data_IF_731385245734
#
_entry.id   IF_731385245734
#
_cell.length_a   1.000
_cell.length_b   1.000
_cell.length_c   1.000
_cell.angle_alpha   90.00
_cell.angle_beta   90.00
_cell.angle_gamma   90.00
#
_symmetry.space_group_name_H-M   'P 1'
#
loop_
_entity.id
_entity.type
_entity.pdbx_description
1 polymer ?
#
# COMPACT_ATOMS: atom_id res chain seq x y z
N UNK A 1 27.80 33.96 -14.18
CA UNK A 1 26.60 33.47 -12.66
C UNK A 1 27.04 34.00 -11.40
N UNK A 2 27.76 33.10 -11.21
CA UNK A 2 28.30 32.74 -9.82
C UNK A 2 29.35 33.99 -9.37
N UNK A 3 29.88 33.91 -10.02
CA UNK A 3 31.35 34.81 -10.14
C UNK A 3 30.95 36.33 -10.31
N UNK A 4 29.51 36.67 -10.88
CA UNK A 4 29.27 37.75 -11.37
C UNK A 4 28.17 38.36 -10.09
N UNK A 5 27.73 37.41 -9.54
CA UNK A 5 26.53 37.62 -8.32
C UNK A 5 26.92 38.69 -7.03
N UNK A 6 26.60 39.52 -6.66
CA UNK A 6 27.20 40.60 -5.48
C UNK A 6 26.22 40.27 -4.06
N UNK A 7 26.43 39.75 -3.21
CA UNK A 7 28.24 39.16 -3.00
C UNK A 7 28.47 37.77 -4.03
N UNK A 8 29.62 37.57 -4.19
CA UNK A 8 30.09 36.74 -4.89
C UNK A 8 29.81 35.40 -4.22
N UNK A 9 28.91 33.98 -5.07
CA UNK A 9 28.68 32.77 -4.77
C UNK A 9 29.55 31.61 -4.79
N UNK A 10 29.66 30.95 -3.99
CA UNK A 10 30.30 29.84 -3.91
C UNK A 10 29.41 28.01 -4.02
N UNK A 11 29.95 27.69 -4.79
CA UNK A 11 28.86 26.26 -5.01
C UNK A 11 28.26 25.83 -3.92
N UNK A 12 29.43 25.31 -2.39
CA UNK A 12 29.30 25.02 -1.30
C UNK A 12 28.02 25.86 -0.49
N UNK A 13 27.68 27.28 -1.00
CA UNK A 13 26.78 27.88 -0.55
C UNK A 13 25.33 28.23 -1.37
N UNK A 14 25.38 27.65 -2.66
CA UNK A 14 24.46 28.02 -3.37
C UNK A 14 22.79 26.84 -2.53
N UNK A 15 22.03 27.80 -2.13
CA UNK A 15 20.80 26.70 -2.27
C UNK A 15 20.06 27.00 -3.47
N UNK A 16 18.16 25.95 -3.54
CA UNK A 16 17.71 26.18 -4.29
C UNK A 16 17.28 27.32 -5.09
N UNK A 17 17.17 28.24 -4.39
CA UNK A 17 16.86 29.56 -4.69
C UNK A 17 18.10 30.25 -5.53
N UNK A 18 19.15 29.52 -5.25
CA UNK A 18 20.36 30.45 -6.82
C UNK A 18 19.75 29.82 -7.36
N UNK A 19 19.28 28.48 -7.88
CA UNK A 19 19.31 27.67 -8.86
C UNK A 19 18.31 28.06 -9.93
N UNK A 20 17.20 28.54 -9.18
CA UNK A 20 16.27 29.10 -10.07
C UNK A 20 16.84 30.71 -10.40
N UNK A 21 17.08 31.53 -9.82
CA UNK A 21 17.52 33.09 -10.49
C UNK A 21 18.74 32.53 -11.42
N UNK A 22 19.32 31.21 -11.41
CA UNK A 22 20.07 31.28 -12.59
C UNK A 22 19.26 30.73 -13.14
N UNK A 23 18.57 30.21 -13.70
CA UNK A 23 17.21 29.49 -15.04
C UNK A 23 16.69 30.65 -15.25
N UNK A 24 16.15 31.76 -14.53
CA UNK A 24 16.24 33.10 -15.14
C UNK A 24 16.69 34.00 -15.94
N UNK A 25 17.97 33.92 -15.29
CA UNK A 25 19.10 34.39 -15.72
C UNK A 25 19.50 33.73 -17.37
N UNK A 26 19.07 32.67 -17.49
CA UNK A 26 19.35 32.02 -18.62
C UNK A 26 18.08 32.45 -19.91
N UNK A 27 17.69 32.51 -19.37
CA UNK A 27 16.09 32.98 -20.12
C UNK A 27 15.73 34.32 -20.11
N UNK A 28 16.93 35.07 -19.96
CA UNK A 28 17.55 36.20 -20.00
C UNK A 28 18.34 36.33 -21.13
N UNK A 29 18.82 35.38 -21.55
CA UNK A 29 19.68 35.56 -23.04
C UNK A 29 19.51 34.19 -24.13
N UNK A 30 17.90 34.10 -23.97
CA UNK A 30 17.59 34.07 -25.11
C UNK A 30 17.65 32.65 -25.85
N UNK A 31 18.05 31.64 -24.92
CA UNK A 31 18.52 30.52 -25.37
C UNK A 31 17.63 29.40 -25.76
N UNK A 32 16.13 29.89 -25.03
CA UNK A 32 14.81 29.04 -25.62
C UNK A 32 14.14 29.16 -27.15
N UNK A 33 15.27 29.28 -27.96
CA UNK A 33 15.08 28.94 -29.26
C UNK A 33 13.61 28.93 -30.26
N UNK A 34 12.74 28.31 -28.85
CA UNK A 34 11.23 28.32 -29.61
C UNK A 34 10.73 29.34 -29.89
N UNK A 35 10.71 29.96 -29.20
CA UNK A 35 9.75 31.54 -29.27
C UNK A 35 9.82 32.13 -30.76
N UNK A 36 10.88 31.94 -30.89
CA UNK A 36 10.93 32.98 -32.67
C UNK A 36 10.22 33.06 -33.51
N UNK A 37 10.02 31.03 -33.74
CA UNK A 37 9.04 30.81 -35.34
C UNK A 37 7.71 30.85 -34.98
N UNK A 38 7.11 31.26 -33.89
CA UNK A 38 5.39 31.65 -33.95
C UNK A 38 4.90 32.56 -33.51
N UNK A 39 5.46 33.73 -34.63
CA UNK A 39 4.84 34.83 -34.46
C UNK A 39 3.00 35.46 -34.14
N UNK A 40 2.13 34.31 -34.13
CA UNK A 40 0.32 34.56 -34.29
C UNK A 40 0.11 34.28 -33.35
N UNK A 41 0.73 33.25 -32.52
CA UNK A 41 -0.13 32.34 -31.28
C UNK A 41 0.82 31.88 -29.93
N UNK A 42 0.19 32.32 -29.22
CA UNK A 42 1.22 32.12 -27.57
C UNK A 42 1.54 30.43 -27.62
N UNK A 43 1.91 29.39 -27.91
CA UNK A 43 2.53 28.56 -27.73
C UNK A 43 2.67 27.98 -26.05
N UNK A 44 2.92 28.61 -25.40
CA UNK A 44 3.13 28.46 -23.70
C UNK A 44 2.54 29.95 -23.25
N UNK A 45 1.44 29.31 -22.32
CA UNK A 45 0.91 30.64 -21.22
C UNK A 45 1.76 29.70 -19.98
N UNK A 46 2.61 30.87 -19.28
CA UNK A 46 2.83 30.33 -17.79
C UNK A 46 1.96 31.26 -17.14
N UNK A 47 1.28 30.95 -16.20
CA UNK A 47 0.46 31.36 -14.97
C UNK A 47 1.05 31.50 -13.59
N UNK A 48 2.30 32.55 -13.21
CA UNK A 48 2.94 32.51 -11.99
C UNK A 48 1.81 33.24 -10.85
N UNK A 49 0.94 32.78 -10.81
CA UNK A 49 0.43 33.37 -9.76
C UNK A 49 -0.87 32.30 -9.08
N UNK A 50 -0.74 32.23 -7.79
CA UNK A 50 -2.03 31.71 -7.44
C UNK A 50 -3.63 31.77 -8.22
N UNK A 51 -4.00 30.18 -8.53
CA UNK A 51 -4.95 29.90 -9.39
C UNK A 51 -6.34 29.47 -8.36
N UNK A 52 -7.02 30.11 -7.62
CA UNK A 52 -8.32 29.23 -6.84
C UNK A 52 -8.86 28.09 -7.91
N UNK A 53 -9.32 26.81 -6.56
CA UNK A 53 -9.55 25.77 -6.72
C UNK A 53 -10.49 25.26 -7.99
N UNK A 54 -11.63 25.99 -8.16
CA UNK A 54 -12.41 26.32 -9.38
C UNK A 54 -12.32 26.37 -10.57
N UNK A 55 -11.46 27.31 -10.75
CA UNK A 55 -10.32 27.77 -11.83
C UNK A 55 -9.13 26.79 -12.37
N UNK A 56 -8.38 26.38 -11.34
CA UNK A 56 -7.91 25.19 -11.63
C UNK A 56 -9.08 23.26 -11.97
N UNK A 57 -9.83 23.60 -12.23
CA UNK A 57 -10.75 21.90 -12.05
C UNK A 57 -11.68 22.44 -13.51
N UNK A 58 -11.68 24.16 -13.67
CA UNK A 58 -12.17 24.23 -14.90
C UNK A 58 -10.86 24.01 -16.25
N UNK A 59 -9.47 24.53 -15.89
CA UNK A 59 -8.37 23.90 -17.01
C UNK A 59 -8.49 23.03 -17.24
N UNK A 60 -8.36 21.79 -15.76
CA UNK A 60 -8.37 20.17 -16.06
C UNK A 60 -9.21 19.84 -17.05
N UNK A 61 -10.55 20.27 -16.77
CA UNK A 61 -11.98 20.10 -17.36
C UNK A 61 -11.31 20.10 -19.07
N UNK A 62 -10.75 21.15 -19.04
CA UNK A 62 -10.46 21.46 -20.78
C UNK A 62 -9.64 20.73 -21.46
N UNK A 63 -8.41 20.32 -20.89
CA UNK A 63 -7.38 19.98 -20.84
C UNK A 63 -7.57 18.36 -21.63
N UNK A 64 -6.84 18.50 -22.89
CA UNK A 64 -6.96 17.40 -24.01
C UNK A 64 -5.64 16.20 -23.20
N UNK A 65 -4.21 16.80 -22.59
CA UNK A 65 -3.85 16.08 -21.68
C UNK A 65 -3.02 16.92 -20.80
N UNK A 66 -2.70 16.04 -19.92
CA UNK A 66 -1.87 16.53 -18.65
C UNK A 66 -0.59 15.96 -18.61
N UNK A 67 0.49 16.41 -18.41
CA UNK A 67 1.78 16.34 -18.47
C UNK A 67 2.42 17.08 -16.99
N UNK A 68 3.31 16.09 -16.42
CA UNK A 68 3.65 16.08 -14.78
C UNK A 68 5.26 15.08 -15.23
N UNK A 69 6.08 15.77 -15.37
CA UNK A 69 7.42 15.67 -15.87
C UNK A 69 8.66 16.14 -14.61
N UNK A 70 7.92 15.65 -13.44
CA UNK A 70 8.75 15.73 -12.17
C UNK A 70 10.35 15.15 -12.45
N UNK A 71 11.35 15.13 -11.82
CA UNK A 71 12.33 14.81 -11.58
C UNK A 71 12.32 13.60 -10.65
N UNK A 72 11.55 14.48 -9.67
CA UNK A 72 11.36 13.36 -8.13
C UNK A 72 10.00 14.28 -7.40
N UNK A 73 9.44 13.52 -7.24
CA UNK A 73 8.00 13.76 -6.16
C UNK A 73 7.57 12.75 -5.83
N UNK A 74 7.18 12.93 -4.17
CA UNK A 74 6.56 11.36 -3.72
C UNK A 74 4.95 11.15 -4.11
N UNK A 75 3.93 12.09 -3.64
CA UNK A 75 3.05 11.79 -4.22
C UNK A 75 2.49 13.47 -4.60
N UNK A 76 2.48 13.09 -6.41
CA UNK A 76 1.75 13.82 -6.65
C UNK A 76 0.28 13.93 -7.37
N UNK A 77 -0.63 15.36 -6.70
CA UNK A 77 -2.02 14.97 -6.65
C UNK A 77 -2.41 15.45 -8.16
N UNK A 78 -2.01 16.22 -9.07
CA UNK A 78 -2.40 16.68 -10.18
C UNK A 78 -3.25 15.52 -11.23
N UNK A 79 -2.40 14.47 -11.44
CA UNK A 79 -2.60 13.29 -12.06
C UNK A 79 -4.13 12.69 -12.24
N UNK A 80 -4.52 12.65 -10.31
CA UNK A 80 -5.71 12.19 -9.60
C UNK A 80 -6.59 13.36 -9.94
N UNK A 81 -6.34 14.62 -9.83
CA UNK A 81 -7.55 15.68 -10.10
C UNK A 81 -7.83 16.03 -11.66
N UNK A 82 -6.95 15.93 -12.31
CA UNK A 82 -7.09 15.94 -13.98
C UNK A 82 -7.97 15.05 -13.95
N UNK A 83 -8.22 13.58 -14.11
CA UNK A 83 -8.97 11.99 -14.24
C UNK A 83 -10.37 12.68 -13.59
N UNK A 84 -10.46 13.37 -12.28
CA UNK A 84 -11.87 13.37 -11.79
C UNK A 84 -12.28 14.42 -12.48
N UNK A 85 -11.33 15.68 -12.64
CA UNK A 85 -12.11 16.55 -13.23
C UNK A 85 -12.89 16.38 -14.93
N UNK A 86 -11.99 15.46 -15.62
CA UNK A 86 -12.27 14.62 -16.85
C UNK A 86 -13.40 14.01 -16.74
N UNK A 87 -13.42 13.10 -15.84
CA UNK A 87 -14.95 12.47 -15.91
C UNK A 87 -15.63 13.41 -15.69
N UNK A 88 -16.01 15.03 -15.28
CA UNK A 88 -17.08 15.72 -15.23
C UNK A 88 -18.58 15.37 -14.54
N UNK A 89 -19.11 16.45 -14.37
CA UNK A 89 -20.58 16.56 -13.54
C UNK A 89 -21.42 17.01 -14.78
N UNK A 90 -22.66 16.50 -14.36
CA UNK A 90 -23.98 16.92 -15.17
C UNK A 90 -24.00 18.48 -15.51
N UNK A 91 -23.65 19.44 -14.39
CA UNK A 91 -23.54 21.04 -14.47
C UNK A 91 -22.47 21.37 -15.20
N UNK A 92 -21.35 20.27 -15.43
CA UNK A 92 -20.03 20.85 -15.85
C UNK A 92 -20.20 20.15 -17.42
N UNK A 93 -20.86 19.43 -17.82
CA UNK A 93 -21.21 18.97 -18.99
C UNK A 93 -21.97 19.78 -19.86
N UNK A 94 -23.16 20.19 -19.33
CA UNK A 94 -24.25 21.34 -19.68
C UNK A 94 -23.06 22.35 -19.73
N UNK A 95 -22.16 23.09 -19.41
CA UNK A 95 -21.44 24.32 -19.73
C UNK A 95 -20.14 23.93 -20.30
N UNK A 96 -20.23 23.18 -20.81
CA UNK A 96 -18.84 22.50 -21.74
C UNK A 96 -19.41 21.87 -23.29
N UNK A 97 -20.98 22.29 -22.92
CA UNK A 97 -22.02 21.92 -23.96
C UNK A 97 -21.31 19.65 -24.31
N UNK A 98 -20.91 19.29 -23.47
CA UNK A 98 -20.54 17.74 -23.79
C UNK A 98 -22.20 17.05 -23.45
N UNK A 99 -22.93 16.25 -24.50
CA UNK A 99 -23.83 15.64 -24.56
C UNK A 99 -23.69 14.22 -23.82
N UNK A 100 -24.78 13.94 -22.63
CA UNK A 100 -24.92 12.45 -21.72
C UNK A 100 -24.16 11.64 -22.60
N UNK A 101 -23.75 11.27 -23.20
CA UNK A 101 -24.01 9.70 -23.79
C UNK A 101 -22.43 9.90 -24.76
N UNK A 102 -21.47 11.05 -24.47
CA UNK A 102 -20.49 11.15 -24.75
C UNK A 102 -19.43 10.27 -23.91
N UNK A 103 -18.41 9.18 -24.41
CA UNK A 103 -17.68 8.71 -23.70
C UNK A 103 -16.75 9.87 -23.35
N UNK A 104 -16.26 9.43 -21.83
CA UNK A 104 -15.02 9.97 -21.55
C UNK A 104 -13.87 10.11 -21.58
N UNK A 105 -12.63 10.71 -21.85
CA UNK A 105 -11.42 10.78 -22.14
C UNK A 105 -10.58 11.60 -21.33
N UNK A 106 -9.17 10.62 -20.70
CA UNK A 106 -8.22 11.65 -20.39
C UNK A 106 -6.74 11.42 -20.61
N UNK A 107 -6.06 12.16 -21.37
CA UNK A 107 -4.66 11.75 -21.37
C UNK A 107 -3.48 12.18 -20.27
N UNK A 108 -2.92 10.89 -19.89
CA UNK A 108 -2.08 11.80 -18.91
C UNK A 108 -0.70 10.91 -19.67
N UNK A 109 0.60 12.59 -19.33
CA UNK A 109 1.97 11.73 -19.84
C UNK A 109 2.63 12.07 -18.42
N UNK A 110 3.49 11.07 -17.66
CA UNK A 110 3.80 11.05 -16.32
C UNK A 110 5.42 10.73 -16.15
N UNK A 111 6.51 11.58 -15.48
CA UNK A 111 7.86 11.10 -15.40
C UNK A 111 7.57 9.31 -14.59
N UNK A 112 8.54 8.85 -14.76
CA UNK A 112 8.86 7.34 -14.44
C UNK A 112 9.18 7.55 -12.89
N UNK A 113 9.80 8.54 -12.64
CA UNK A 113 10.32 8.67 -11.38
C UNK A 113 9.18 9.60 -10.26
N UNK A 114 8.12 9.86 -10.64
CA UNK A 114 6.86 10.21 -9.63
C UNK A 114 5.87 8.81 -9.08
N UNK A 115 6.06 9.17 -7.66
CA UNK A 115 5.36 7.65 -6.92
C UNK A 115 3.84 7.52 -7.13
N UNK A 116 3.01 8.29 -8.02
CA UNK A 116 1.96 7.96 -8.70
C UNK A 116 1.89 7.16 -9.84
N UNK A 117 3.41 7.07 -10.28
CA UNK A 117 3.38 6.10 -11.62
C UNK A 117 2.84 4.54 -11.71
N UNK A 118 3.49 4.30 -10.08
CA UNK A 118 2.86 2.67 -9.98
C UNK A 118 1.30 2.84 -10.05
N UNK A 119 0.62 3.49 -9.44
CA UNK A 119 -0.50 3.45 -9.18
C UNK A 119 -1.30 3.64 -10.85
N UNK A 120 -0.92 4.65 -11.48
CA UNK A 120 -1.55 4.93 -12.70
C UNK A 120 -1.24 4.24 -13.47
N UNK A 121 -0.78 3.23 -14.17
CA UNK A 121 -0.23 2.11 -14.85
C UNK A 121 -0.08 2.73 -16.43
N UNK A 122 -1.53 3.11 -16.96
CA UNK A 122 -1.66 2.78 -18.25
C UNK A 122 -1.78 4.48 -18.49
N UNK A 123 -0.77 5.04 -18.02
CA UNK A 123 -0.14 6.30 -18.81
C UNK A 123 0.95 6.48 -19.48
N UNK A 124 1.30 7.34 -19.97
CA UNK A 124 2.08 7.51 -21.12
C UNK A 124 3.42 7.76 -20.04
N UNK A 125 4.51 7.03 -19.81
CA UNK A 125 5.31 7.05 -19.25
C UNK A 125 6.77 7.78 -19.70
N UNK A 126 7.31 8.73 -19.17
CA UNK A 126 8.68 9.25 -19.49
C UNK A 126 9.36 9.58 -19.15
N UNK A 127 10.71 9.37 -19.50
CA UNK A 127 12.09 9.88 -18.60
C UNK A 127 11.74 11.62 -18.89
N UNK A 128 11.74 12.44 -17.78
CA UNK A 128 11.92 13.57 -17.73
C UNK A 128 13.02 14.21 -18.45
N UNK A 129 14.60 13.72 -18.41
CA UNK A 129 15.99 13.87 -18.87
C UNK A 129 15.56 13.29 -20.94
N UNK A 130 15.01 12.96 -21.16
CA UNK A 130 14.82 12.68 -22.45
C UNK A 130 13.40 13.51 -23.17
N UNK A 131 14.07 14.67 -24.02
CA UNK A 131 13.32 15.70 -24.44
C UNK A 131 12.53 15.43 -25.43
N UNK A 132 13.21 14.22 -26.78
CA UNK A 132 12.39 13.75 -27.30
C UNK A 132 11.15 12.58 -27.49
N UNK A 133 11.68 12.13 -26.01
CA UNK A 133 10.82 11.07 -25.28
C UNK A 133 9.65 11.64 -25.52
N UNK A 134 9.94 12.71 -24.30
CA UNK A 134 8.40 13.43 -24.01
C UNK A 134 7.86 14.15 -24.98
N UNK A 135 8.35 14.67 -26.15
CA UNK A 135 7.70 15.22 -27.38
C UNK A 135 6.70 14.22 -28.01
N UNK A 136 7.26 13.28 -28.55
CA UNK A 136 6.62 11.77 -28.93
C UNK A 136 5.56 11.62 -28.08
N UNK A 137 5.27 11.47 -26.61
CA UNK A 137 4.30 11.22 -25.80
C UNK A 137 3.21 11.87 -25.98
N UNK A 138 3.88 13.30 -25.99
CA UNK A 138 2.74 14.64 -26.18
C UNK A 138 1.71 14.42 -27.43
N UNK A 139 2.74 14.06 -28.08
CA UNK A 139 2.34 14.07 -30.03
C UNK A 139 1.45 12.68 -29.36
N UNK A 140 1.88 11.74 -29.16
CA UNK A 140 1.02 10.44 -28.86
C UNK A 140 -0.43 10.15 -28.34
N UNK A 141 -0.08 11.15 -27.35
CA UNK A 141 -0.94 11.57 -26.26
C UNK A 141 -2.86 12.08 -27.05
N UNK A 142 -2.16 13.62 -27.69
CA UNK A 142 -3.38 14.19 -28.81
C UNK A 142 -3.99 13.49 -29.73
N UNK A 143 -2.45 12.75 -30.67
CA UNK A 143 -3.01 12.21 -31.74
C UNK A 143 -3.78 10.57 -31.59
N UNK A 144 -4.18 10.42 -30.46
CA UNK A 144 -4.11 8.50 -29.77
C UNK A 144 -5.95 8.75 -30.41
N UNK A 145 -6.33 7.42 -30.93
CA UNK A 145 -7.69 7.09 -31.19
C UNK A 145 -8.63 7.50 -30.29
N UNK A 146 -9.70 7.93 -29.77
CA UNK A 146 -11.00 7.93 -29.21
C UNK A 146 -11.08 7.42 -28.21
N UNK A 147 -11.15 6.05 -29.24
CA UNK A 147 -11.46 4.73 -28.38
C UNK A 147 -10.46 4.22 -27.25
N UNK A 148 -9.08 4.18 -27.74
CA UNK A 148 -8.17 3.98 -26.41
C UNK A 148 -8.52 5.29 -25.39
N UNK A 149 -8.33 6.64 -25.83
CA UNK A 149 -8.33 7.44 -24.66
C UNK A 149 -9.23 7.45 -23.50
N UNK A 150 -10.73 6.67 -24.25
CA UNK A 150 -11.67 6.17 -22.95
C UNK A 150 -11.46 5.11 -22.41
N UNK A 151 -10.67 3.67 -22.95
CA UNK A 151 -10.21 3.08 -22.33
C UNK A 151 -9.45 2.93 -20.91
N UNK A 152 -8.28 3.92 -21.55
CA UNK A 152 -7.23 4.94 -20.51
C UNK A 152 -8.23 5.31 -19.41
N UNK A 153 -9.18 6.82 -19.58
CA UNK A 153 -10.23 7.14 -19.08
C UNK A 153 -10.11 6.14 -18.28
N UNK A 154 -11.16 5.06 -18.44
CA UNK A 154 -12.08 4.16 -17.52
C UNK A 154 -11.22 3.77 -16.22
N UNK A 155 -10.23 3.25 -17.02
CA UNK A 155 -9.22 2.37 -16.10
C UNK A 155 -8.57 3.54 -14.62
N UNK A 156 -8.23 4.71 -15.62
CA UNK A 156 -7.57 5.64 -14.51
C UNK A 156 -8.77 6.10 -13.45
N UNK A 157 -9.86 6.38 -13.72
CA UNK A 157 -11.28 6.52 -13.05
C UNK A 157 -11.51 5.86 -11.88
N UNK A 158 -11.96 4.54 -12.51
CA UNK A 158 -12.06 2.75 -11.40
C UNK A 158 -10.94 3.40 -10.71
N UNK A 159 -9.73 3.47 -10.45
CA UNK A 159 -8.78 3.69 -9.49
C UNK A 159 -8.68 4.28 -8.59
N UNK A 160 -9.02 6.13 -9.74
CA UNK A 160 -9.21 7.40 -8.27
C UNK A 160 -10.21 6.95 -7.56
N UNK A 161 -11.15 6.47 -7.85
CA UNK A 161 -12.68 6.42 -7.51
C UNK A 161 -12.55 5.33 -6.17
N UNK A 162 -12.10 4.33 -6.09
CA UNK A 162 -11.58 2.93 -5.37
C UNK A 162 -10.60 3.64 -4.61
N UNK A 163 -9.60 4.08 -5.00
CA UNK A 163 -8.32 4.72 -3.71
C UNK A 163 -8.87 5.83 -3.37
N UNK A 164 -9.68 6.22 -2.32
CA UNK A 164 -9.94 8.11 -2.02
C UNK A 164 -8.27 7.88 -1.09
N UNK A 165 -8.80 8.90 -0.53
CA UNK A 165 -7.93 9.38 0.99
C UNK A 165 -8.20 8.53 2.10
N UNK A 166 -9.75 8.00 2.23
CA UNK A 166 -9.72 7.23 3.27
C UNK A 166 -8.94 5.63 2.96
N UNK A 167 -9.53 4.91 1.69
CA UNK A 167 -8.23 3.88 1.65
C UNK A 167 -6.52 4.30 1.71
N UNK A 168 -6.04 5.38 1.16
CA UNK A 168 -4.99 5.79 1.73
C UNK A 168 -4.92 5.83 2.94
N UNK A 169 -5.62 6.48 3.69
CA UNK A 169 -5.08 6.41 5.03
C UNK A 169 -5.05 5.07 6.00
N UNK A 170 -6.31 4.00 5.54
CA UNK A 170 -6.19 2.70 6.05
C UNK A 170 -5.07 2.03 5.85
N UNK A 171 -4.63 2.14 4.36
CA UNK A 171 -3.57 1.56 4.00
C UNK A 171 -2.00 1.87 5.06
N UNK A 172 -1.80 3.46 4.88
CA UNK A 172 -0.89 3.94 5.43
C UNK A 172 -0.92 3.94 7.19
N UNK A 173 -2.24 3.12 8.00
CA UNK A 173 -1.89 2.78 9.18
C UNK A 173 -1.21 1.48 9.57
N UNK A 174 -0.95 0.38 8.24
CA UNK A 174 -0.27 -0.71 8.43
C UNK A 174 1.81 -0.33 7.99
N UNK A 175 1.88 0.53 7.47
CA UNK A 175 3.13 0.64 7.11
C UNK A 175 4.60 2.00 7.53
N UNK A 176 4.81 2.37 8.03
CA UNK A 176 5.64 3.28 8.50
C UNK A 176 6.66 2.50 8.45
N UNK A 177 7.50 0.89 8.60
CA UNK A 177 8.58 0.69 8.38
C UNK A 177 9.18 0.70 10.10
N UNK A 178 8.61 1.29 11.09
CA UNK A 178 8.90 1.45 12.35
C UNK A 178 9.31 0.28 13.13
N UNK A 179 8.95 -1.50 12.85
CA UNK A 179 8.81 -2.32 13.55
C UNK A 179 8.29 -2.41 14.72
N UNK A 180 6.68 -2.13 14.39
CA UNK A 180 5.75 -1.83 15.39
C UNK A 180 4.28 -1.88 14.35
N UNK A 181 3.64 -2.79 14.97
CA UNK A 181 2.17 -2.88 14.70
C UNK A 181 0.88 -1.44 14.82
N UNK A 182 1.17 -1.09 13.86
CA UNK A 182 -0.14 -0.33 13.86
C UNK A 182 -1.84 -1.08 14.54
N UNK A 183 -1.70 -1.06 16.31
CA UNK A 183 -3.07 -1.64 16.02
C UNK A 183 -4.30 -0.25 16.37
N UNK A 184 -5.30 0.09 15.14
CA UNK A 184 -6.19 0.24 15.31
C UNK A 184 -7.32 0.06 16.60
N UNK A 185 -6.94 0.81 17.25
CA UNK A 185 -7.92 -0.12 18.40
C UNK A 185 -9.30 0.81 18.44
N UNK A 186 -10.32 -0.04 19.12
CA UNK A 186 -11.63 0.72 19.06
C UNK A 186 -11.89 2.16 19.80
N UNK A 187 -12.67 2.87 19.87
CA UNK A 187 -13.21 3.41 21.08
C UNK A 187 -12.98 3.10 22.09
N UNK A 188 -13.96 2.35 22.15
CA UNK A 188 -14.32 1.28 23.44
C UNK A 188 -13.05 0.31 23.87
N UNK A 189 -11.90 0.72 23.43
CA UNK A 189 -11.08 -0.40 23.90
C UNK A 189 -10.50 0.18 25.40
N UNK A 190 -10.24 -0.25 26.21
CA UNK A 190 -9.61 0.32 27.64
C UNK A 190 -8.53 -1.00 27.89
N UNK A 191 -7.31 -0.07 28.02
CA UNK A 191 -6.28 -0.81 28.55
C UNK A 191 -6.32 -1.17 29.94
N UNK A 192 -5.94 -2.96 29.75
CA UNK A 192 -6.56 -4.27 30.77
C UNK A 192 -6.40 -3.27 32.38
N UNK A 193 -6.98 -2.93 33.42
CA UNK A 193 -6.49 -2.84 34.61
C UNK A 193 -6.20 -4.08 35.38
N UNK A 194 -4.91 -4.17 36.20
CA UNK A 194 -4.27 -5.10 36.64
C UNK A 194 -4.87 -5.32 38.16
N UNK A 195 -5.09 -4.25 38.61
CA UNK A 195 -6.00 -4.37 40.07
C UNK A 195 -7.48 -4.85 40.31
N UNK A 196 -8.09 -4.54 38.91
CA UNK A 196 -9.01 -5.10 38.47
C UNK A 196 -9.45 -6.64 37.94
N UNK A 197 -8.32 -6.80 37.24
CA UNK A 197 -8.40 -8.54 37.13
C UNK A 197 -7.84 -9.19 38.49
N UNK A 198 -6.85 -8.56 39.44
CA UNK A 198 -6.23 -9.56 40.66
C UNK A 198 -7.72 -9.40 41.46
N UNK A 199 -8.58 -8.44 41.79
CA UNK A 199 -9.64 -8.31 42.58
C UNK A 199 -10.66 -9.62 41.58
N UNK A 200 -10.82 -9.53 40.90
CA UNK A 200 -11.78 -10.50 39.97
C UNK A 200 -11.44 -12.17 39.67
N UNK A 201 -9.93 -12.13 39.94
CA UNK A 201 -9.16 -13.41 40.05
C UNK A 201 -9.44 -13.83 40.93
N UNK A 202 -9.10 -12.67 42.20
CA UNK A 202 -9.50 -13.47 43.73
C UNK A 202 -10.89 -14.00 44.78
N UNK A 203 -11.69 -12.81 43.66
CA UNK A 203 -13.16 -13.54 43.83
C UNK A 203 -14.06 -14.68 43.59
N UNK A 204 -13.18 -15.21 42.55
CA UNK A 204 -14.12 -15.98 41.50
C UNK A 204 -13.26 -17.42 41.90
N UNK A 205 -13.93 -18.67 41.76
CA UNK A 205 -14.15 -19.33 42.07
C UNK A 205 -13.92 -20.72 41.21
N UNK A 206 -13.76 -20.76 39.60
CA UNK A 206 -14.15 -21.32 38.41
C UNK A 206 -13.54 -20.67 37.28
N UNK A 207 -12.24 -20.59 37.03
CA UNK A 207 -12.08 -19.88 36.19
C UNK A 207 -11.64 -19.96 34.97
N UNK A 208 -11.51 -20.36 33.73
CA UNK A 208 -11.40 -20.42 32.20
C UNK A 208 -10.30 -19.65 31.99
N UNK A 209 -8.91 -19.55 32.11
CA UNK A 209 -8.14 -18.98 30.78
C UNK A 209 -7.60 -19.09 29.85
N UNK A 210 -8.41 -18.41 28.60
CA UNK A 210 -7.43 -18.38 27.47
C UNK A 210 -6.08 -18.07 26.57
N UNK A 211 -4.87 -18.45 26.74
CA UNK A 211 -3.75 -17.68 26.14
C UNK A 211 -3.53 -18.31 24.28
N UNK A 212 -3.45 -17.42 24.20
CA UNK A 212 -2.60 -16.87 22.58
C UNK A 212 -1.03 -17.80 22.66
N UNK A 213 -0.43 -18.29 22.10
CA UNK A 213 0.79 -18.81 21.64
C UNK A 213 1.48 -17.90 21.46
N UNK A 214 1.62 -18.25 20.05
CA UNK A 214 2.31 -16.73 19.19
C UNK A 214 2.15 -15.20 19.54
N UNK A 215 2.82 -14.22 20.06
CA UNK A 215 2.77 -12.84 20.08
C UNK A 215 1.76 -12.54 21.71
N UNK A 216 2.15 -13.91 22.88
CA UNK A 216 1.17 -13.55 23.89
C UNK A 216 1.98 -14.47 25.10
N UNK A 217 2.60 -15.70 24.72
CA UNK A 217 2.98 -17.00 25.36
C UNK A 217 4.27 -16.55 25.22
N UNK A 218 4.90 -16.74 23.73
CA UNK A 218 6.27 -16.60 22.95
C UNK A 218 5.94 -15.27 22.30
N UNK A 219 6.86 -14.33 22.67
CA UNK A 219 7.05 -13.20 21.59
C UNK A 219 7.29 -13.55 19.95
N UNK A 220 5.87 -13.21 19.32
CA UNK A 220 6.36 -13.28 17.78
C UNK A 220 6.95 -13.46 16.94
N UNK A 221 8.52 -12.53 17.28
CA UNK A 221 9.60 -12.07 16.35
C UNK A 221 10.39 -13.29 17.07
N UNK A 222 10.37 -14.13 17.85
CA UNK A 222 11.49 -14.72 18.44
C UNK A 222 11.79 -16.02 17.63
N UNK A 223 12.85 -16.20 17.43
CA UNK A 223 13.43 -17.66 16.20
C UNK A 223 13.25 -18.51 17.18
N UNK A 224 13.65 -18.77 18.33
CA UNK A 224 13.13 -19.43 19.29
C UNK A 224 11.83 -19.95 19.61
N UNK A 225 10.93 -20.68 18.96
CA UNK A 225 9.69 -20.97 19.52
C UNK A 225 9.17 -21.74 20.76
N UNK A 226 10.45 -21.90 21.83
CA UNK A 226 10.42 -22.82 22.89
C UNK A 226 9.66 -21.94 23.98
N UNK A 227 8.86 -22.02 25.21
CA UNK A 227 8.52 -21.42 25.97
C UNK A 227 10.04 -20.92 26.87
N UNK A 228 10.13 -19.63 27.25
CA UNK A 228 11.41 -19.80 28.69
C UNK A 228 10.67 -20.54 30.29
N UNK A 229 11.53 -20.40 30.68
CA UNK A 229 11.93 -21.32 31.87
C UNK A 229 10.64 -20.74 32.71
N UNK A 230 10.80 -19.40 32.56
CA UNK A 230 10.09 -18.26 33.50
C UNK A 230 8.61 -18.55 33.05
N UNK A 231 8.26 -18.50 32.05
CA UNK A 231 6.93 -18.68 31.12
C UNK A 231 6.36 -20.05 31.22
N UNK A 232 7.04 -21.35 31.62
CA UNK A 232 6.76 -22.44 31.91
C UNK A 232 6.34 -22.57 33.71
N UNK A 233 6.77 -21.69 34.40
CA UNK A 233 7.24 -21.58 35.74
C UNK A 233 5.54 -20.73 35.96
N UNK A 234 5.28 -19.62 35.58
CA UNK A 234 3.79 -19.40 35.27
C UNK A 234 2.76 -20.30 35.27
N UNK A 235 2.94 -20.66 34.07
CA UNK A 235 1.64 -21.33 33.78
C UNK A 235 1.77 -22.63 34.23
N UNK A 236 2.75 -23.41 34.88
CA UNK A 236 2.61 -24.66 35.97
C UNK A 236 1.69 -23.74 37.47
N UNK A 237 2.27 -22.17 37.89
CA UNK A 237 1.49 -21.89 38.83
C UNK A 237 -0.09 -21.76 38.55
N UNK A 238 -0.11 -21.60 37.65
CA UNK A 238 -2.03 -21.22 36.93
C UNK A 238 -2.23 -22.47 36.75
N UNK A 239 -1.58 -23.55 36.26
CA UNK A 239 -1.98 -24.78 36.33
C UNK A 239 -2.31 -25.75 37.32
N UNK A 240 -1.67 -25.21 38.93
CA UNK A 240 -1.45 -26.23 39.80
C UNK A 240 -2.83 -25.10 40.73
N UNK A 241 -3.63 -24.24 40.55
CA UNK A 241 -4.83 -23.64 41.32
C UNK A 241 -5.80 -24.90 40.63
N UNK A 242 -6.58 -25.41 41.52
CA UNK A 242 -7.51 -26.36 41.05
C UNK A 242 -8.77 -25.46 40.51
N UNK A 243 -9.01 -24.25 40.62
CA UNK A 243 -10.26 -23.63 40.66
C UNK A 243 -9.87 -23.16 39.26
N UNK A 244 -8.56 -22.86 38.51
CA UNK A 244 -8.28 -22.86 37.09
C UNK A 244 -8.23 -23.97 35.98
N UNK A 245 -8.85 -23.56 35.03
CA UNK A 245 -8.83 -24.20 33.63
C UNK A 245 -8.22 -23.17 32.97
N UNK A 246 -6.37 -23.86 32.27
CA UNK A 246 -5.77 -23.41 31.10
C UNK A 246 -5.77 -23.94 29.71
N UNK A 247 -6.18 -23.37 28.88
CA UNK A 247 -6.19 -23.29 27.48
C UNK A 247 -5.18 -22.67 26.56
N UNK A 248 -4.41 -23.05 25.74
CA UNK A 248 -3.36 -22.57 24.91
C UNK A 248 -4.06 -22.97 23.61
N UNK A 249 -4.47 -21.44 22.73
CA UNK A 249 -4.75 -21.37 21.85
C UNK A 249 -3.34 -21.29 20.88
N UNK A 250 -3.38 -21.94 19.83
CA UNK A 250 -2.33 -21.92 19.00
C UNK A 250 -2.40 -21.87 17.45
N UNK A 251 -2.04 -21.64 16.56
CA UNK A 251 -1.84 -21.87 15.25
C UNK A 251 -0.65 -22.75 14.61
N UNK A 252 0.32 -23.40 16.30
CA UNK A 252 1.37 -23.93 15.71
C UNK A 252 0.79 -25.54 15.47
N UNK A 253 1.92 -26.32 14.73
CA UNK A 253 1.47 -27.68 15.25
C UNK A 253 1.59 -28.40 16.11
N UNK A 254 0.20 -29.44 16.21
CA UNK A 254 0.08 -30.03 17.42
C UNK A 254 1.20 -30.79 18.00
N UNK A 255 2.02 -31.61 17.37
CA UNK A 255 3.30 -32.36 17.79
C UNK A 255 3.97 -31.31 18.32
N UNK A 256 4.94 -30.61 17.76
CA UNK A 256 5.41 -29.02 18.16
C UNK A 256 5.14 -28.92 19.80
N UNK A 257 3.88 -28.35 20.04
CA UNK A 257 3.00 -27.90 20.85
C UNK A 257 3.43 -29.07 21.99
N UNK A 258 2.91 -30.10 21.52
CA UNK A 258 2.57 -31.10 22.51
C UNK A 258 4.49 -31.24 23.08
N UNK A 259 5.09 -31.46 22.89
CA UNK A 259 6.65 -31.48 22.73
C UNK A 259 7.35 -30.22 23.85
N UNK A 260 6.96 -28.92 22.86
CA UNK A 260 7.41 -27.97 24.07
C UNK A 260 6.37 -27.15 25.33
N UNK A 261 5.16 -27.82 25.13
CA UNK A 261 4.80 -27.69 26.68
C UNK A 261 4.74 -29.04 27.35
N UNK A 262 5.08 -29.69 27.09
CA UNK A 262 5.45 -31.23 27.91
C UNK A 262 5.59 -31.01 29.57
N UNK A 263 6.75 -30.07 29.11
CA UNK A 263 6.45 -29.73 31.15
C UNK A 263 5.52 -29.27 31.89
N UNK A 264 4.41 -28.74 31.66
CA UNK A 264 3.04 -28.21 32.00
C UNK A 264 2.11 -29.05 32.11
N UNK A 265 2.32 -29.59 33.58
CA UNK A 265 1.76 -31.42 34.23
C UNK A 265 -0.23 -30.30 34.22
N UNK A 266 -0.70 -29.89 33.91
CA UNK A 266 -2.13 -29.29 34.06
C UNK A 266 -2.95 -28.38 32.96
N UNK A 267 -2.17 -27.90 31.85
CA UNK A 267 -2.85 -27.87 30.66
C UNK A 267 -3.74 -28.16 29.86
N UNK A 268 -5.27 -27.64 30.10
CA UNK A 268 -6.04 -28.94 29.59
C UNK A 268 -5.96 -28.69 27.97
N UNK A 269 -5.53 -30.04 27.64
CA UNK A 269 -5.14 -30.58 26.31
C UNK A 269 -6.60 -31.45 26.05
N UNK A 270 -7.69 -30.77 24.95
CA UNK A 270 -8.22 -31.89 24.39
C UNK A 270 -7.75 -32.75 23.31
N UNK A 271 -6.53 -33.29 24.07
CA UNK A 271 -6.19 -34.32 23.24
C UNK A 271 -6.90 -35.77 23.66
N UNK A 272 -7.49 -36.43 24.33
CA UNK A 272 -8.53 -37.69 24.55
C UNK A 272 -9.50 -37.17 24.53
N UNK A 273 -10.38 -36.17 24.21
CA UNK A 273 -11.37 -36.18 23.50
C UNK A 273 -11.94 -35.54 22.65
N UNK A 274 -11.70 -34.41 22.12
CA UNK A 274 -11.24 -34.14 21.23
C UNK A 274 -11.46 -35.46 19.42
N UNK A 275 -13.02 -36.06 19.22
CA UNK A 275 -13.29 -35.89 17.79
C UNK A 275 -12.64 -35.39 16.67
N UNK A 276 -11.72 -35.38 16.56
CA UNK A 276 -11.55 -34.94 14.92
C UNK A 276 -12.28 -34.23 13.93
N UNK A 277 -12.73 -32.91 14.12
CA UNK A 277 -13.64 -32.67 12.94
C UNK A 277 -13.30 -33.15 12.00
N UNK A 278 -14.00 -34.08 11.38
CA UNK A 278 -13.28 -34.78 10.20
C UNK A 278 -13.25 -34.05 8.91
N UNK A 279 -11.81 -34.58 8.45
CA UNK A 279 -11.50 -33.76 7.90
C UNK A 279 -12.20 -33.48 6.47
N UNK A 280 -12.97 -32.67 6.46
CA UNK A 280 -13.84 -31.82 5.15
C UNK A 280 -12.44 -31.61 4.11
N UNK A 281 -12.93 -32.20 2.80
CA UNK A 281 -12.06 -32.15 1.56
C UNK A 281 -11.03 -31.09 1.92
N UNK A 282 -9.54 -31.87 2.02
CA UNK A 282 -8.21 -31.38 1.75
C UNK A 282 -8.13 -30.44 0.60
N UNK A 283 -8.71 -31.37 -0.36
CA UNK A 283 -8.58 -31.32 -1.98
C UNK A 283 -8.19 -30.08 -2.26
N UNK A 284 -8.80 -28.90 -1.48
CA UNK A 284 -8.49 -26.98 -2.36
C UNK A 284 -7.13 -27.19 -1.66
N UNK A 285 -5.66 -27.80 -0.56
CA UNK A 285 -4.44 -27.62 -0.56
C UNK A 285 -4.19 -28.29 -2.24
N UNK A 286 -4.31 -29.30 -2.25
CA UNK A 286 -3.48 -29.29 -4.01
C UNK A 286 -3.76 -28.26 -4.87
N UNK A 287 -5.19 -27.33 -4.76
CA UNK A 287 -4.95 -26.33 -5.85
C UNK A 287 -3.87 -25.21 -5.46
N UNK A 288 -4.02 -24.71 -4.08
CA UNK A 288 -3.72 -23.69 -3.40
C UNK A 288 -2.30 -23.64 -3.86
N UNK A 289 -1.39 -24.82 -3.14
CA UNK A 289 -0.29 -25.14 -3.14
C UNK A 289 0.58 -24.91 -4.08
N UNK A 290 0.09 -24.93 -5.58
CA UNK A 290 0.99 -24.64 -6.84
C UNK A 290 1.42 -23.11 -6.78
N UNK A 291 0.04 -22.99 -6.39
CA UNK A 291 0.04 -21.35 -6.71
C UNK A 291 1.16 -20.37 -5.47
N UNK A 292 0.84 -21.05 -4.45
CA UNK A 292 1.81 -20.72 -3.16
C UNK A 292 3.52 -20.59 -3.85
N UNK A 293 3.39 -22.13 -4.31
CA UNK A 293 5.30 -22.29 -4.78
C UNK A 293 5.76 -21.30 -5.53
N UNK A 294 4.67 -20.80 -7.15
CA UNK A 294 5.12 -20.07 -7.75
C UNK A 294 5.34 -18.74 -7.07
N UNK A 295 4.92 -18.29 -6.15
CA UNK A 295 5.20 -16.81 -5.21
C UNK A 295 6.54 -16.97 -4.44
N UNK A 296 6.25 -18.08 -3.44
CA UNK A 296 7.33 -18.90 -3.35
C UNK A 296 8.83 -18.42 -3.93
N UNK A 297 9.14 -19.34 -5.34
CA UNK A 297 10.14 -19.14 -6.01
C UNK A 297 10.51 -17.90 -7.02
N UNK A 298 9.08 -16.73 -6.54
CA UNK A 298 9.81 -15.59 -7.16
C UNK A 298 9.79 -14.69 -6.01
N UNK A 299 10.04 -14.94 -4.86
CA UNK A 299 10.48 -14.50 -3.76
C UNK A 299 11.26 -14.95 -2.45
N UNK A 300 12.58 -14.28 -2.19
CA UNK A 300 13.83 -14.71 -2.02
C UNK A 300 12.95 -14.28 -0.53
N UNK A 301 13.58 -15.43 0.14
CA UNK A 301 13.13 -15.80 1.94
C UNK A 301 11.87 -15.55 2.25
N UNK A 302 11.07 -16.16 1.67
CA UNK A 302 9.64 -16.54 1.78
C UNK A 302 9.64 -18.41 1.71
N UNK A 303 8.84 -18.41 2.40
CA UNK A 303 8.52 -19.90 2.78
C UNK A 303 7.06 -20.46 2.93
N UNK A 304 6.83 -21.52 2.27
CA UNK A 304 5.53 -22.35 2.99
C UNK A 304 5.17 -23.03 4.01
N UNK A 305 4.55 -23.17 4.87
CA UNK A 305 4.29 -24.50 6.10
C UNK A 305 2.82 -25.07 5.58
N UNK A 306 3.11 -26.13 5.62
CA UNK A 306 1.89 -26.80 5.71
C UNK A 306 1.24 -27.70 6.63
N UNK A 307 0.28 -26.86 7.18
CA UNK A 307 -0.60 -27.36 8.71
C UNK A 307 -1.76 -28.71 8.25
N UNK A 308 -2.43 -29.35 9.19
CA UNK A 308 -3.12 -30.44 9.11
C UNK A 308 -4.63 -29.48 8.36
N UNK A 309 -4.50 -28.59 8.90
CA UNK A 309 -6.16 -27.60 8.65
C UNK A 309 -5.94 -26.08 7.74
N UNK A 310 -4.78 -25.78 7.30
CA UNK A 310 -4.21 -24.81 7.05
C UNK A 310 -3.16 -24.78 5.64
N UNK A 311 -2.66 -24.19 5.05
CA UNK A 311 -1.37 -23.73 4.77
C UNK A 311 -1.20 -21.85 4.85
N UNK A 312 0.30 -21.93 5.16
CA UNK A 312 0.71 -20.41 5.67
C UNK A 312 2.27 -20.46 4.78
N UNK A 313 1.65 -19.17 3.66
CA UNK A 313 3.10 -18.34 3.44
C UNK A 313 3.25 -17.48 4.25
N UNK A 314 5.10 -17.59 4.61
CA UNK A 314 5.89 -16.82 5.10
C UNK A 314 6.68 -15.36 4.50
N UNK A 315 6.86 -14.51 4.42
CA UNK A 315 7.22 -13.38 3.94
C UNK A 315 7.85 -12.08 4.86
N UNK A 316 7.92 -12.40 6.06
CA UNK A 316 9.00 -11.73 7.06
C UNK A 316 10.38 -11.72 6.86
N UNK A 317 11.27 -12.82 6.66
CA UNK A 317 12.50 -12.73 6.03
C UNK A 317 12.27 -12.48 4.85
N UNK A 318 11.94 -11.84 3.90
CA UNK A 318 12.11 -11.35 2.81
C UNK A 318 12.13 -9.76 2.53
N UNK A 319 12.68 -9.25 1.33
CA UNK A 319 12.48 -7.59 1.53
C UNK A 319 10.93 -7.22 1.88
N UNK A 320 10.79 -6.36 2.68
CA UNK A 320 9.84 -5.69 3.12
C UNK A 320 8.49 -5.17 2.39
N UNK A 321 9.14 -4.40 1.46
CA UNK A 321 8.08 -3.74 0.68
C UNK A 321 7.88 -4.70 -0.83
N UNK A 322 8.41 -5.47 -1.56
CA UNK A 322 8.66 -6.89 -2.16
C UNK A 322 7.92 -7.55 -1.63
N UNK A 323 8.31 -8.44 -0.22
CA UNK A 323 7.38 -9.61 -0.03
C UNK A 323 6.11 -8.97 0.29
N UNK A 324 5.81 -7.68 0.66
CA UNK A 324 4.24 -7.33 1.01
C UNK A 324 3.64 -7.22 -0.09
N UNK A 325 4.24 -6.61 -1.49
CA UNK A 325 3.62 -6.37 -2.87
C UNK A 325 3.29 -8.08 -2.87
N UNK A 326 4.35 -8.88 -2.88
CA UNK A 326 3.84 -10.72 -3.45
C UNK A 326 2.69 -11.26 -2.36
N UNK A 327 2.56 -11.02 -1.54
CA UNK A 327 1.46 -11.30 -0.24
C UNK A 327 0.27 -10.92 -1.05
N UNK A 328 0.18 -9.60 -1.51
CA UNK A 328 -1.12 -8.67 -1.80
C UNK A 328 -1.63 -9.71 -3.52
N UNK A 329 -0.65 -9.70 -4.29
CA UNK A 329 -0.44 -10.29 -5.36
C UNK A 329 -1.25 -11.75 -5.23
N UNK A 330 -0.81 -12.42 -4.55
CA UNK A 330 -1.10 -13.84 -3.85
C UNK A 330 -2.16 -14.15 -3.45
N UNK A 331 -2.89 -12.84 -2.23
CA UNK A 331 -4.15 -13.39 -2.14
C UNK A 331 -5.16 -12.69 -3.02
N UNK A 332 -4.84 -12.02 -3.75
CA UNK A 332 -5.47 -11.27 -4.73
C UNK A 332 -5.95 -12.83 -5.56
N UNK A 333 -4.98 -13.40 -6.58
CA UNK A 333 -4.11 -14.64 -7.14
C UNK A 333 -5.52 -15.88 -6.55
N UNK A 334 -5.32 -15.91 -5.23
CA UNK A 334 -5.85 -17.09 -4.51
C UNK A 334 -7.48 -16.86 -4.15
N UNK A 335 -7.75 -15.48 -3.68
CA UNK A 335 -9.48 -15.21 -4.21
C UNK A 335 -10.03 -15.40 -5.46
N UNK A 336 -9.31 -14.94 -6.52
CA UNK A 336 -9.99 -15.15 -7.97
C UNK A 336 -9.76 -17.01 -8.40
N UNK A 337 -9.36 -18.08 -7.52
CA UNK A 337 -9.72 -19.33 -7.91
C UNK A 337 -10.68 -20.05 -7.34
N UNK A 338 -11.11 -19.10 -6.38
CA UNK A 338 -12.36 -19.80 -5.49
C UNK A 338 -13.95 -19.55 -6.13
N UNK A 339 -13.57 -18.67 -7.01
CA UNK A 339 -14.59 -17.89 -7.53
C UNK A 339 -14.80 -18.84 -8.68
N UNK A 340 -14.20 -19.85 -9.38
CA UNK A 340 -13.99 -20.91 -10.63
C UNK A 340 -14.76 -22.00 -9.65
N UNK A 341 -14.78 -22.36 -8.55
CA UNK A 341 -15.18 -23.67 -8.34
C UNK A 341 -16.36 -23.63 -6.57
N UNK A 342 -17.08 -22.79 -6.46
CA UNK A 342 -18.06 -23.19 -5.69
C UNK A 342 -19.59 -22.73 -6.48
#
# INVERSE_FOLDING_TARGET
YLCNHRPSLFLSRCSGAHVFKFLRYLDQFGKTKVHDQFEKTKPVILIDRPVGRSKKSAYYAVAECCIVNAVRDGMNLVPYKYVVCRQGTPQLDEAMGVKMDCPRTSMLVMSEFIGCSPSLSETIRVNPWDIDAVAEALNSAITMLESEKQLRHEKHFRYVSSHDIAYWARSFGIGFGLGFRVLSLSPSFRKLSTDYIVSAYKRTTRRAIFLDYDGTVVPQSSIIKVPSPEVITVLNTLCNDPKNTVFIVSRRGRSSLSEWLAPCKGLWNRSSDLKSIPATDLDWKEIVEPVMKFYTEATDGSNIETKESAVVWHHQDTDPDFGSFQAKELLDHLENIDDHKI
#
